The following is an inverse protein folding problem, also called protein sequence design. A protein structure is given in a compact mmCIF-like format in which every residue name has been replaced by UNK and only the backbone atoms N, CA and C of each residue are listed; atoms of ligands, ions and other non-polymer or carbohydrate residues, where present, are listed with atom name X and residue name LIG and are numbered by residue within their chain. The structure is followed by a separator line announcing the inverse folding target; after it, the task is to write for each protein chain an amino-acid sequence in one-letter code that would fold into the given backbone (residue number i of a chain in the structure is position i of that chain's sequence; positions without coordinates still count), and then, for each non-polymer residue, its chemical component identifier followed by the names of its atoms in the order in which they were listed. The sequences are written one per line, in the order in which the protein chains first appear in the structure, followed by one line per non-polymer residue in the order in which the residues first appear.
data_IF_667467469767
#
_entry.id   IF_667467469767
#
_cell.length_a   1.000
_cell.length_b   1.000
_cell.length_c   1.000
_cell.angle_alpha   90.00
_cell.angle_beta   90.00
_cell.angle_gamma   90.00
#
_symmetry.space_group_name_H-M   'P 1'
#
loop_
_entity.id
_entity.type
_entity.pdbx_description
1 polymer ?
#
# COMPACT_ATOMS: atom_id res chain seq x y z
N UNK A 1 9.65 6.67 -21.16
CA UNK A 1 9.92 7.25 -22.51
C UNK A 1 8.88 6.83 -23.57
N UNK A 2 7.26 7.19 -23.75
CA UNK A 2 6.84 6.65 -24.73
C UNK A 2 6.43 7.47 -26.48
N UNK A 3 7.37 8.54 -26.17
CA UNK A 3 7.40 9.33 -27.66
C UNK A 3 8.87 9.07 -28.15
N UNK A 4 9.04 8.29 -29.26
CA UNK A 4 10.42 8.19 -29.62
C UNK A 4 10.75 9.12 -30.88
N UNK A 5 9.78 10.79 -31.22
CA UNK A 5 10.34 11.80 -31.45
C UNK A 5 11.17 12.36 -30.48
N UNK A 6 10.70 12.29 -29.24
CA UNK A 6 11.14 13.49 -28.02
C UNK A 6 12.70 12.52 -27.31
N UNK A 7 12.82 11.62 -27.76
CA UNK A 7 13.89 10.31 -27.27
C UNK A 7 15.28 11.08 -28.41
N UNK A 8 14.98 11.34 -29.50
CA UNK A 8 16.04 11.91 -30.47
C UNK A 8 16.27 13.03 -30.32
N UNK A 9 15.79 14.24 -29.40
CA UNK A 9 16.09 15.62 -28.95
C UNK A 9 16.57 15.46 -27.87
N UNK A 10 16.68 14.58 -26.89
CA UNK A 10 17.49 15.06 -25.94
C UNK A 10 19.23 14.62 -26.50
N UNK A 11 19.76 15.63 -25.37
CA UNK A 11 21.23 15.23 -25.35
C UNK A 11 21.92 14.62 -24.99
N UNK A 12 22.71 13.42 -25.15
CA UNK A 12 23.93 13.04 -24.83
C UNK A 12 23.98 13.26 -23.18
N UNK A 13 24.76 14.50 -23.51
CA UNK A 13 24.66 15.03 -21.80
C UNK A 13 23.45 14.68 -20.60
N UNK A 14 22.58 15.50 -21.09
CA UNK A 14 21.29 15.18 -20.26
C UNK A 14 20.57 13.31 -20.08
N UNK A 15 21.05 12.82 -20.85
CA UNK A 15 20.60 11.65 -20.64
C UNK A 15 21.24 10.91 -19.33
N UNK A 16 22.90 11.04 -19.90
CA UNK A 16 24.28 10.62 -18.78
C UNK A 16 23.20 11.23 -17.66
N UNK A 17 23.45 12.21 -17.18
CA UNK A 17 23.02 13.13 -16.23
C UNK A 17 21.92 12.75 -15.69
N UNK A 18 20.86 12.51 -16.33
CA UNK A 18 19.72 11.92 -15.92
C UNK A 18 20.11 10.05 -15.33
N UNK A 19 20.83 9.65 -16.08
CA UNK A 19 21.23 8.05 -15.61
C UNK A 19 21.97 7.94 -14.52
N UNK A 20 22.76 8.96 -13.90
CA UNK A 20 23.83 9.08 -12.83
C UNK A 20 22.87 9.47 -11.82
N UNK A 21 22.14 10.67 -11.76
CA UNK A 21 21.33 10.93 -10.70
C UNK A 21 20.46 10.17 -9.78
N UNK A 22 20.37 8.96 -9.62
CA UNK A 22 20.39 7.70 -8.58
C UNK A 22 21.17 7.40 -8.00
N UNK A 23 22.31 7.55 -8.38
CA UNK A 23 23.80 6.97 -7.92
C UNK A 23 24.04 8.43 -7.21
N UNK A 24 24.02 9.56 -7.36
CA UNK A 24 24.66 10.72 -6.66
C UNK A 24 24.89 10.51 -5.05
N UNK A 25 23.89 10.15 -4.54
CA UNK A 25 23.76 10.12 -2.95
C UNK A 25 25.02 8.69 -2.52
N UNK A 26 24.96 7.71 -3.19
CA UNK A 26 26.16 6.50 -2.70
C UNK A 26 27.34 7.57 -3.15
N UNK A 27 27.98 8.03 -3.99
CA UNK A 27 28.82 9.06 -4.76
C UNK A 27 29.28 9.81 -3.30
N UNK A 28 28.40 10.79 -2.49
CA UNK A 28 28.83 11.72 -1.83
C UNK A 28 29.11 10.63 -0.46
N UNK A 29 28.05 9.45 -0.08
CA UNK A 29 28.74 8.52 1.24
C UNK A 29 30.33 8.00 0.53
N UNK A 30 30.58 7.61 -0.40
CA UNK A 30 32.05 7.60 -0.82
C UNK A 30 32.85 8.28 -0.28
N UNK A 31 32.45 9.63 -1.28
CA UNK A 31 33.37 10.79 -0.63
C UNK A 31 33.73 11.42 0.65
N UNK A 32 32.67 10.84 1.56
CA UNK A 32 32.46 11.37 3.44
C UNK A 32 31.92 12.80 3.18
N UNK A 33 31.43 13.08 1.65
CA UNK A 33 30.48 14.47 1.86
C UNK A 33 28.86 14.44 2.49
N UNK A 34 28.85 14.65 3.62
CA UNK A 34 27.44 14.66 4.53
C UNK A 34 26.33 15.28 3.69
N UNK A 35 25.02 14.44 3.60
CA UNK A 35 24.19 15.03 3.01
C UNK A 35 22.63 14.77 4.12
N UNK A 36 21.96 15.42 3.66
CA UNK A 36 20.45 15.09 4.10
C UNK A 36 19.63 15.20 2.98
N UNK A 37 18.28 13.80 3.25
CA UNK A 37 17.59 13.66 2.08
C UNK A 37 16.18 14.52 2.41
N UNK A 38 15.77 14.87 1.53
CA UNK A 38 14.30 15.90 2.21
C UNK A 38 12.73 15.98 1.04
N UNK A 39 12.10 16.10 1.21
CA UNK A 39 10.60 15.74 0.03
C UNK A 39 10.41 16.85 -0.54
N UNK A 40 11.30 17.99 -0.44
CA UNK A 40 11.20 19.32 -1.70
C UNK A 40 11.43 19.13 -2.64
N UNK A 41 10.59 19.19 -3.48
CA UNK A 41 10.37 19.67 -4.86
C UNK A 41 9.84 18.44 -5.88
N UNK A 42 9.17 17.22 -4.10
CA UNK A 42 8.45 15.85 -5.03
C UNK A 42 7.20 15.88 -5.30
N UNK A 43 6.29 15.80 -7.00
CA UNK A 43 5.36 16.00 -7.07
C UNK A 43 4.66 15.37 -6.13
N UNK A 44 4.93 14.03 -4.86
CA UNK A 44 3.95 13.57 -4.38
C UNK A 44 4.74 12.77 -3.05
N UNK A 45 4.69 13.39 -2.09
CA UNK A 45 5.16 12.32 -0.69
C UNK A 45 5.49 11.21 -1.16
N UNK A 46 4.41 10.12 -1.77
CA UNK A 46 4.67 8.61 -2.40
C UNK A 46 5.44 8.59 -3.11
N UNK A 47 6.40 9.46 -3.89
CA UNK A 47 7.38 9.12 -4.56
C UNK A 47 9.21 9.31 -3.43
N UNK A 48 8.95 9.62 -2.25
CA UNK A 48 9.74 9.67 -1.45
C UNK A 48 10.28 8.08 -1.16
N UNK A 49 9.79 6.98 -0.81
CA UNK A 49 10.56 5.74 -0.31
C UNK A 49 10.24 5.12 -1.97
N UNK A 50 10.04 5.79 -2.66
CA UNK A 50 10.36 4.87 -3.99
C UNK A 50 11.81 5.36 -4.42
N UNK A 51 11.89 6.73 -4.66
CA UNK A 51 13.36 7.60 -5.10
C UNK A 51 14.45 7.22 -3.90
N UNK A 52 14.05 6.55 -2.58
CA UNK A 52 15.07 6.27 -1.45
C UNK A 52 15.39 4.78 -1.65
N UNK A 53 14.75 4.04 -2.40
CA UNK A 53 14.94 2.77 -2.44
C UNK A 53 15.39 2.61 -3.87
N UNK A 54 15.60 3.41 -4.72
CA UNK A 54 16.38 3.81 -6.18
C UNK A 54 17.92 3.94 -5.76
N UNK A 55 17.48 5.25 -4.68
CA UNK A 55 18.96 5.37 -4.68
C UNK A 55 19.87 4.38 -4.14
N UNK A 56 19.20 3.08 -3.04
CA UNK A 56 19.96 2.22 -2.28
C UNK A 56 20.18 1.29 -3.62
N UNK A 57 19.50 0.90 -4.26
CA UNK A 57 19.27 -0.07 -5.61
C UNK A 57 20.90 0.47 -6.59
N UNK A 58 20.71 1.52 -6.33
CA UNK A 58 22.29 2.54 -7.11
C UNK A 58 23.60 2.69 -6.35
N UNK A 59 23.64 1.58 -4.75
CA UNK A 59 24.94 1.81 -4.22
C UNK A 59 24.71 2.31 -3.22
N UNK A 60 23.59 3.17 -2.89
CA UNK A 60 23.99 3.69 -1.39
C UNK A 60 23.30 2.51 -0.02
N UNK A 61 24.46 3.03 0.80
CA UNK A 61 24.28 1.45 2.03
C UNK A 61 22.84 2.13 2.64
N UNK A 62 22.03 1.10 3.50
CA UNK A 62 21.10 1.40 4.31
C UNK A 62 21.51 2.26 5.16
N UNK A 63 22.75 2.21 5.60
CA UNK A 63 23.56 2.70 7.01
C UNK A 63 23.14 4.19 7.15
N UNK A 64 23.69 4.24 5.63
CA UNK A 64 23.97 5.95 4.71
C UNK A 64 22.61 6.52 4.89
N UNK A 65 22.06 5.34 4.07
CA UNK A 65 20.02 6.18 4.08
C UNK A 65 20.01 6.59 5.02
N UNK A 66 20.24 5.85 5.87
CA UNK A 66 19.36 6.22 7.53
C UNK A 66 20.14 7.65 7.90
N UNK A 67 21.32 7.84 8.32
CA UNK A 67 22.23 8.53 8.47
C UNK A 67 21.61 9.53 8.25
N UNK A 68 21.64 9.87 6.57
CA UNK A 68 21.39 11.10 5.79
C UNK A 68 19.28 10.95 6.32
N UNK A 69 18.68 10.73 6.51
CA UNK A 69 17.52 11.12 7.32
C UNK A 69 17.52 11.58 8.58
N UNK A 70 18.58 11.04 9.42
CA UNK A 70 18.44 10.98 10.76
C UNK A 70 19.42 11.90 11.26
N UNK A 71 20.79 11.38 11.70
CA UNK A 71 21.67 12.26 12.45
C UNK A 71 22.20 13.27 11.60
N UNK A 72 22.60 12.92 10.53
CA UNK A 72 22.80 14.01 9.62
C UNK A 72 21.93 15.25 9.57
N UNK A 73 20.54 15.56 9.14
CA UNK A 73 20.09 16.76 9.84
C UNK A 73 19.48 16.99 10.96
N UNK A 74 19.98 16.02 11.85
CA UNK A 74 19.91 16.97 13.49
C UNK A 74 21.07 17.62 13.15
N UNK A 75 22.64 16.95 13.04
CA UNK A 75 24.08 17.50 12.90
C UNK A 75 23.91 19.60 12.47
N UNK A 76 23.58 19.01 10.82
CA UNK A 76 22.89 20.60 10.52
C UNK A 76 22.25 21.32 11.24
N UNK A 77 20.88 20.96 11.49
CA UNK A 77 20.44 21.57 12.58
C UNK A 77 21.02 22.18 14.11
N UNK A 78 22.28 21.56 14.45
CA UNK A 78 23.14 21.49 15.81
C UNK A 78 22.10 21.41 17.08
N UNK A 79 20.93 20.53 16.56
CA UNK A 79 20.15 19.94 17.72
C UNK A 79 20.48 18.36 18.36
N UNK A 80 20.89 18.00 19.00
CA UNK A 80 21.70 16.94 19.83
C UNK A 80 20.19 15.88 20.34
N UNK A 81 18.86 16.57 20.19
CA UNK A 81 17.93 16.31 20.63
C UNK A 81 16.90 15.34 19.78
N UNK A 82 17.05 15.25 18.49
CA UNK A 82 16.56 14.48 16.99
C UNK A 82 17.73 13.84 16.73
N UNK A 83 16.88 13.25 15.44
CA UNK A 83 17.67 11.90 15.34
C UNK A 83 18.50 10.89 15.83
N UNK A 84 18.21 10.66 17.13
CA UNK A 84 18.48 9.81 17.94
C UNK A 84 17.27 9.06 18.64
N UNK A 85 18.00 7.97 19.15
CA UNK A 85 17.10 7.48 20.53
C UNK A 85 17.64 7.44 22.11
N UNK A 86 18.39 8.63 22.23
CA UNK A 86 19.15 8.38 23.49
C UNK A 86 18.34 8.95 24.31
N UNK A 87 18.69 8.51 25.56
CA UNK A 87 17.83 9.16 26.81
C UNK A 87 18.02 10.46 26.70
N UNK A 88 16.67 11.58 26.96
CA UNK A 88 17.11 12.43 27.18
C UNK A 88 16.49 13.64 25.62
N UNK A 89 16.91 12.32 24.57
CA UNK A 89 15.89 12.78 23.29
C UNK A 89 14.58 13.35 22.98
N UNK A 90 14.21 13.92 21.98
CA UNK A 90 12.69 13.64 21.60
C UNK A 90 12.18 12.46 21.38
N UNK A 91 10.77 12.02 22.11
CA UNK A 91 10.36 10.76 21.68
C UNK A 91 9.93 11.20 19.89
N UNK A 92 10.55 10.88 18.73
CA UNK A 92 10.70 11.62 18.17
C UNK A 92 11.32 10.23 16.99
N UNK A 93 10.31 8.83 16.65
CA UNK A 93 10.58 7.68 15.96
C UNK A 93 8.97 7.20 14.67
N UNK A 94 9.29 6.31 14.29
CA UNK A 94 8.50 5.56 13.56
C UNK A 94 8.17 4.02 13.98
N UNK A 95 7.84 3.29 13.82
CA UNK A 95 7.43 1.94 13.79
C UNK A 95 7.12 0.72 12.82
N UNK A 96 7.72 0.45 11.73
CA UNK A 96 7.60 -0.16 10.58
C UNK A 96 7.19 -1.35 10.85
N UNK A 97 6.42 -2.07 9.88
CA UNK A 97 6.00 -3.52 9.88
C UNK A 97 7.39 -4.36 9.84
N UNK A 98 8.37 -4.27 9.09
CA UNK A 98 9.80 -4.94 8.63
C UNK A 98 10.79 -3.72 8.59
N UNK A 99 11.68 -3.75 8.03
CA UNK A 99 12.91 -3.12 7.32
C UNK A 99 12.63 -1.98 6.91
N UNK A 100 12.80 -0.88 7.34
CA UNK A 100 12.25 0.55 6.10
C UNK A 100 12.53 0.21 4.90
N UNK A 101 13.47 0.04 4.64
CA UNK A 101 14.10 0.09 3.26
C UNK A 101 13.47 -1.04 2.74
N UNK A 102 12.93 -1.85 2.70
CA UNK A 102 11.78 -3.36 2.65
C UNK A 102 10.89 -2.21 1.46
N UNK A 103 10.27 -2.38 0.56
CA UNK A 103 9.57 -2.24 -0.53
C UNK A 103 8.39 -2.69 -0.10
N UNK A 104 7.82 -3.91 1.11
CA UNK A 104 6.79 -4.59 1.37
C UNK A 104 6.92 -3.66 2.63
N UNK A 105 7.87 -2.98 3.23
CA UNK A 105 7.34 -2.55 4.77
C UNK A 105 6.45 -1.31 5.00
N UNK A 106 5.74 -1.10 5.57
CA UNK A 106 4.55 -0.12 5.59
C UNK A 106 4.78 0.38 7.20
N UNK A 107 4.33 2.21 7.70
CA UNK A 107 4.69 2.69 8.32
C UNK A 107 3.27 2.69 9.48
N UNK A 108 3.77 1.67 10.87
CA UNK A 108 2.63 1.65 11.45
C UNK A 108 2.04 2.69 12.26
N UNK A 109 3.25 3.42 12.77
CA UNK A 109 2.93 4.38 14.07
C UNK A 109 4.41 5.36 13.07
N UNK A 110 3.72 6.82 13.80
CA UNK A 110 4.79 7.63 13.85
C UNK A 110 4.65 8.75 15.40
N UNK A 111 5.46 8.81 15.93
CA UNK A 111 6.06 9.39 17.49
C UNK A 111 6.31 10.82 17.06
N UNK A 112 5.58 11.35 17.66
CA UNK A 112 6.59 12.77 17.13
C UNK A 112 6.27 13.55 18.61
N UNK A 113 7.27 14.08 19.48
CA UNK A 113 7.55 15.08 20.40
C UNK A 113 6.46 14.24 21.69
N UNK A 114 6.29 12.35 21.82
CA UNK A 114 5.62 11.55 22.41
C UNK A 114 4.48 11.07 22.28
N UNK A 115 4.27 12.31 21.42
CA UNK A 115 2.81 12.52 20.57
C UNK A 115 2.85 11.28 19.48
N UNK A 116 1.17 10.11 19.82
CA UNK A 116 1.50 8.94 19.09
C UNK A 116 0.98 8.79 17.96
N UNK A 117 1.09 9.04 16.34
CA UNK A 117 0.06 8.92 15.22
C UNK A 117 0.19 7.44 14.73
N UNK A 118 -0.86 7.02 14.64
CA UNK A 118 -1.26 5.60 14.24
C UNK A 118 -2.13 5.71 12.67
N UNK A 119 -1.02 5.30 11.83
CA UNK A 119 -1.50 4.84 10.55
C UNK A 119 -2.00 3.82 10.19
N UNK A 120 -1.16 2.00 10.88
CA UNK A 120 -2.34 0.81 10.85
C UNK A 120 -1.93 0.13 12.34
N UNK A 121 -3.32 0.19 12.97
CA UNK A 121 -3.56 -0.16 14.05
C UNK A 121 -3.33 -1.77 13.86
N UNK A 122 -2.22 -2.24 14.79
CA UNK A 122 -1.79 -3.79 14.47
C UNK A 122 -2.72 -4.52 15.07
N UNK A 123 -3.15 -4.09 16.06
CA UNK A 123 -4.12 -5.11 16.75
C UNK A 123 -5.31 -4.72 16.13
N UNK A 124 -5.31 -3.94 15.25
CA UNK A 124 -7.12 -4.35 14.35
C UNK A 124 -6.95 -5.72 13.57
N UNK A 125 -8.13 -6.52 14.14
CA UNK A 125 -8.12 -7.36 13.09
C UNK A 125 -8.47 -7.64 11.76
N UNK A 126 -7.59 -8.41 10.88
CA UNK A 126 -7.93 -8.75 9.48
C UNK A 126 -9.12 -9.12 9.28
N UNK A 127 -10.26 -8.78 8.27
CA UNK A 127 -11.48 -8.86 7.78
C UNK A 127 -11.44 -9.39 6.52
N UNK A 128 -10.86 -9.04 5.72
CA UNK A 128 -10.40 -9.47 4.89
C UNK A 128 -10.34 -10.86 3.64
N UNK A 129 -11.11 -11.30 3.20
CA UNK A 129 -11.74 -12.33 2.43
C UNK A 129 -13.30 -12.31 2.15
N UNK A 130 -13.55 -13.96 1.89
CA UNK A 130 -14.43 -13.92 1.14
C UNK A 130 -15.84 -14.27 2.13
N UNK A 131 -17.14 -14.23 2.52
CA UNK A 131 -18.18 -14.18 3.72
C UNK A 131 -19.39 -14.38 2.56
N UNK A 132 -19.81 -15.54 3.23
CA UNK A 132 -21.08 -15.88 3.21
C UNK A 132 -22.66 -15.56 3.61
N UNK A 133 -23.57 -15.28 2.98
CA UNK A 133 -24.85 -14.99 4.08
C UNK A 133 -25.88 -15.42 3.51
N UNK A 134 -27.19 -15.57 4.23
CA UNK A 134 -28.66 -15.87 3.52
C UNK A 134 -29.67 -14.45 3.64
N UNK A 135 -30.03 -13.86 2.74
CA UNK A 135 -31.07 -13.08 2.87
C UNK A 135 -32.55 -13.81 2.16
N UNK A 136 -33.47 -13.61 2.33
CA UNK A 136 -34.44 -14.43 2.09
C UNK A 136 -34.68 -14.97 1.16
N UNK A 137 -33.95 -16.03 1.36
CA UNK A 137 -33.83 -17.49 0.67
C UNK A 137 -32.75 -17.27 -0.58
N UNK A 138 -31.83 -16.01 -0.60
CA UNK A 138 -30.66 -15.79 -1.85
C UNK A 138 -29.30 -16.04 -0.78
N UNK A 139 -28.22 -16.51 -1.53
CA UNK A 139 -27.23 -16.86 -0.94
C UNK A 139 -26.28 -15.39 -1.31
N UNK A 140 -25.94 -14.84 -0.70
CA UNK A 140 -25.00 -12.95 -0.97
C UNK A 140 -23.86 -13.84 -0.69
N UNK A 141 -22.68 -13.27 -1.45
CA UNK A 141 -21.13 -12.95 -1.21
C UNK A 141 -21.03 -11.72 -0.93
N UNK A 142 -20.49 -11.72 0.21
CA UNK A 142 -19.55 -10.34 0.57
C UNK A 142 -17.54 -10.87 0.39
N UNK A 143 -17.41 -9.88 -0.54
CA UNK A 143 -15.74 -9.87 -0.90
C UNK A 143 -15.16 -8.47 -0.37
N UNK A 144 -14.45 -8.62 1.11
CA UNK A 144 -13.61 -7.46 1.66
C UNK A 144 -12.25 -7.73 1.00
N UNK A 145 -11.46 -6.60 0.43
CA UNK A 145 -10.26 -6.46 -0.23
C UNK A 145 -9.22 -5.49 -0.13
N UNK A 146 -8.22 -4.83 -0.36
CA UNK A 146 -7.81 -3.70 -0.04
C UNK A 146 -6.77 -3.97 0.89
N UNK A 147 -6.30 -3.05 1.29
CA UNK A 147 -5.23 -2.89 2.82
C UNK A 147 -5.68 -2.47 3.99
N UNK A 148 -5.74 -3.09 4.84
CA UNK A 148 -6.07 -2.75 6.30
C UNK A 148 -6.42 -1.50 6.55
N UNK A 149 -5.45 -0.12 6.30
CA UNK A 149 -5.98 0.98 6.01
C UNK A 149 -7.19 1.25 5.25
N UNK A 150 -7.40 0.68 4.03
CA UNK A 150 -8.06 1.04 3.11
C UNK A 150 -8.95 0.47 2.58
N UNK A 151 -10.26 -0.26 2.88
CA UNK A 151 -11.12 -1.20 2.64
C UNK A 151 -11.83 -1.07 1.43
N UNK A 152 -11.90 -1.61 0.75
CA UNK A 152 -13.53 -1.88 -0.30
C UNK A 152 -14.02 -3.28 -0.17
N UNK A 153 -14.99 -3.35 -0.16
CA UNK A 153 -15.81 -4.36 0.26
C UNK A 153 -17.22 -4.35 -1.27
N UNK A 154 -17.36 -5.53 -2.22
CA UNK A 154 -18.39 -5.83 -2.84
C UNK A 154 -18.69 -6.92 -2.56
N UNK A 155 -20.51 -7.08 -2.65
CA UNK A 155 -21.63 -7.90 -2.53
C UNK A 155 -22.10 -8.06 -3.82
N UNK A 156 -22.21 -9.37 -4.27
CA UNK A 156 -22.83 -10.38 -5.05
C UNK A 156 -23.68 -11.25 -4.80
N UNK A 157 -24.92 -10.45 -5.59
CA UNK A 157 -26.15 -11.34 -5.66
C UNK A 157 -25.78 -12.61 -6.81
N UNK A 158 -27.11 -13.10 -7.08
CA UNK A 158 -27.59 -14.02 -8.39
C UNK A 158 -27.45 -13.36 -9.76
N UNK A 159 -27.92 -11.84 -9.27
CA UNK A 159 -28.25 -11.00 -10.10
C UNK A 159 -28.03 -9.76 -10.12
N UNK A 160 -27.20 -9.14 -9.18
CA UNK A 160 -26.69 -7.84 -8.83
C UNK A 160 -25.43 -8.15 -8.02
N UNK A 161 -24.43 -6.66 -8.72
CA UNK A 161 -23.41 -6.26 -7.66
C UNK A 161 -23.36 -5.02 -7.15
N UNK A 162 -23.33 -5.17 -5.48
CA UNK A 162 -23.41 -3.57 -5.37
C UNK A 162 -22.04 -3.19 -4.15
N UNK A 163 -21.28 -2.17 -4.79
CA UNK A 163 -20.17 -1.58 -3.66
C UNK A 163 -20.17 -1.48 -3.01
N UNK A 164 -19.58 -1.01 -1.61
CA UNK A 164 -19.84 -0.54 -0.55
C UNK A 164 -18.85 0.12 -0.12
N UNK A 165 -19.47 1.16 0.54
CA UNK A 165 -17.92 2.13 1.28
C UNK A 165 -17.89 1.39 2.51
N UNK A 166 -16.51 1.12 3.03
CA UNK A 166 -16.32 0.47 4.23
C UNK A 166 -15.36 1.47 5.25
N UNK A 167 -16.20 1.22 6.48
CA UNK A 167 -15.60 1.91 7.83
C UNK A 167 -15.14 0.67 8.63
N UNK A 168 -13.85 0.61 9.07
CA UNK A 168 -13.50 0.13 10.08
C UNK A 168 -12.69 0.71 11.49
N UNK A 169 -12.87 0.95 12.00
CA UNK A 169 -12.53 1.87 13.56
C UNK A 169 -12.87 0.91 14.62
N UNK A 170 -11.69 0.86 15.79
CA UNK A 170 -11.61 0.13 17.08
C UNK A 170 -13.06 -0.52 17.01
N UNK A 171 -12.55 -2.11 16.23
CA UNK A 171 -13.58 -3.11 16.09
C UNK A 171 -15.00 -3.05 15.72
N UNK A 172 -15.36 -1.78 15.60
CA UNK A 172 -16.98 -1.57 14.25
C UNK A 172 -16.71 -1.55 12.86
N UNK A 173 -17.41 -2.31 12.53
CA UNK A 173 -17.75 -2.61 11.09
C UNK A 173 -18.63 -1.89 10.49
N UNK A 174 -18.71 -1.15 9.54
CA UNK A 174 -19.68 -0.34 8.98
C UNK A 174 -19.60 -0.76 7.60
N UNK A 175 -20.64 -1.14 6.86
CA UNK A 175 -20.41 -1.51 5.45
C UNK A 175 -22.05 -0.67 4.54
N UNK A 176 -21.89 -0.02 4.38
CA UNK A 176 -22.96 0.85 3.41
C UNK A 176 -22.80 0.04 1.71
N UNK A 177 -23.90 -0.10 1.64
CA UNK A 177 -24.51 -0.97 -0.38
C UNK A 177 -24.65 -0.32 -0.83
N UNK A 178 -24.56 0.61 -2.30
CA UNK A 178 -25.44 1.48 -3.23
C UNK A 178 -25.79 0.78 -4.08
N UNK A 179 -26.86 0.84 -4.63
CA UNK A 179 -26.92 -0.04 -6.23
C UNK A 179 -26.37 0.54 -7.43
N UNK A 180 -25.99 0.44 -8.16
CA UNK A 180 -25.25 0.75 -9.62
C UNK A 180 -26.10 0.79 -10.32
N UNK A 181 -27.51 0.42 -10.39
CA UNK A 181 -28.39 0.73 -10.98
C UNK A 181 -29.09 2.02 -10.67
N UNK A 182 -29.00 2.69 -11.63
CA UNK A 182 -29.61 4.32 -11.61
C UNK A 182 -31.27 4.36 -11.76
N UNK A 183 -31.86 3.72 -12.08
CA UNK A 183 -33.22 3.13 -11.60
C UNK A 183 -34.09 3.14 -10.50
N UNK A 184 -32.98 2.34 -9.51
CA UNK A 184 -33.38 1.93 -8.23
C UNK A 184 -32.37 2.21 -6.90
N UNK A 185 -32.57 3.16 -6.00
CA UNK A 185 -32.07 3.80 -5.13
C UNK A 185 -31.89 2.70 -3.79
N UNK A 186 -31.67 1.49 -4.00
CA UNK A 186 -31.64 0.62 -2.55
C UNK A 186 -30.47 1.42 -1.62
N UNK A 187 -30.61 1.35 -0.55
CA UNK A 187 -29.50 1.14 0.06
C UNK A 187 -29.33 0.31 1.69
N UNK A 188 -28.30 -0.19 1.43
CA UNK A 188 -28.07 -1.36 2.79
C UNK A 188 -26.83 -1.09 3.61
N UNK A 189 -27.12 -1.54 4.74
CA UNK A 189 -26.25 -0.98 5.51
C UNK A 189 -25.63 -2.04 6.80
N UNK A 190 -24.50 -2.14 6.88
CA UNK A 190 -24.20 -3.73 7.76
C UNK A 190 -23.69 -2.81 8.78
N UNK A 191 -24.12 -3.21 10.23
CA UNK A 191 -23.41 -2.56 11.23
C UNK A 191 -22.83 -3.94 12.03
N UNK A 192 -21.45 -4.21 12.63
CA UNK A 192 -21.15 -5.52 13.31
C UNK A 192 -20.03 -4.99 14.07
N UNK A 193 -19.59 -5.08 14.89
CA UNK A 193 -18.96 -5.55 16.31
C UNK A 193 -17.45 -6.82 16.04
N UNK A 194 -16.86 -6.47 15.70
CA UNK A 194 -15.68 -7.75 14.98
C UNK A 194 -15.10 -7.85 16.59
N UNK A 195 -15.26 -9.53 16.76
CA UNK A 195 -14.66 -10.18 17.88
C UNK A 195 -13.45 -11.27 17.64
N UNK A 196 -12.29 -10.60 18.57
CA UNK A 196 -11.19 -11.07 18.11
C UNK A 196 -10.91 -12.49 17.59
N UNK A 197 -11.96 -13.36 18.34
CA UNK A 197 -11.95 -14.71 18.37
C UNK A 197 -12.92 -15.62 17.02
N UNK A 198 -13.59 -14.67 16.57
CA UNK A 198 -14.56 -15.43 15.45
C UNK A 198 -14.19 -14.53 14.04
N UNK A 199 -13.75 -15.52 12.89
CA UNK A 199 -13.51 -15.03 11.90
C UNK A 199 -15.22 -14.49 10.76
N UNK A 200 -16.46 -15.06 11.42
CA UNK A 200 -17.67 -14.63 10.84
C UNK A 200 -17.97 -13.54 11.57
N UNK A 201 -18.53 -12.00 10.66
CA UNK A 201 -19.16 -10.96 10.98
C UNK A 201 -20.30 -11.33 11.78
N UNK A 202 -20.55 -11.13 12.61
CA UNK A 202 -21.88 -11.11 13.20
C UNK A 202 -22.52 -9.32 13.52
N UNK A 203 -23.68 -9.47 13.20
CA UNK A 203 -24.10 -7.72 12.95
C UNK A 203 -25.41 -7.80 12.47
N UNK A 204 -26.21 -6.59 12.49
CA UNK A 204 -27.39 -6.15 11.97
C UNK A 204 -27.38 -5.46 10.77
N UNK A 205 -28.34 -5.76 10.13
CA UNK A 205 -28.45 -5.15 8.39
C UNK A 205 -29.31 -4.42 8.43
N UNK A 206 -29.27 -3.23 7.84
CA UNK A 206 -30.51 -2.17 7.84
C UNK A 206 -31.28 -2.18 6.21
N UNK A 207 -32.16 -2.40 6.09
CA UNK A 207 -32.63 -2.53 5.05
C UNK A 207 -33.42 -0.84 4.57
N UNK A 208 -33.68 -0.86 3.42
CA UNK A 208 -34.41 0.49 2.98
C UNK A 208 -35.78 0.72 2.99
N UNK A 209 -36.44 0.06 3.46
CA UNK A 209 -37.59 -0.11 4.44
C UNK A 209 -37.68 0.62 5.62
N UNK A 210 -36.44 0.52 6.10
CA UNK A 210 -36.82 0.65 7.48
C UNK A 210 -36.30 -0.53 8.54
N UNK A 211 -36.44 -1.60 7.94
CA UNK A 211 -36.46 -3.16 8.80
C UNK A 211 -35.02 -3.60 8.47
N UNK A 212 -34.81 -4.27 10.00
CA UNK A 212 -33.62 -4.64 10.37
C UNK A 212 -34.01 -5.85 10.97
N UNK A 213 -32.72 -6.49 10.09
CA UNK A 213 -32.21 -8.33 10.18
C UNK A 213 -30.84 -8.76 10.85
N UNK A 214 -30.71 -9.19 11.87
CA UNK A 214 -29.58 -9.71 12.26
C UNK A 214 -28.95 -11.05 11.19
N UNK A 215 -27.75 -10.22 10.93
CA UNK A 215 -27.24 -11.70 9.88
C UNK A 215 -25.71 -12.33 10.63
N UNK A 216 -25.04 -13.10 10.19
CA UNK A 216 -24.01 -13.82 10.59
C UNK A 216 -23.69 -13.94 8.91
N UNK A 217 -22.48 -13.51 8.76
CA UNK A 217 -21.76 -13.69 7.24
C UNK A 217 -20.65 -14.28 7.62
N UNK A 218 -20.88 -15.78 7.30
CA UNK A 218 -19.81 -16.81 7.82
C UNK A 218 -18.75 -16.67 6.87
N UNK A 219 -17.59 -16.88 7.24
CA UNK A 219 -16.24 -16.52 6.33
C UNK A 219 -15.49 -18.09 5.70
N UNK A 220 -15.65 -17.77 4.41
CA UNK A 220 -15.23 -18.76 3.40
C UNK A 220 -13.71 -19.02 3.62
N UNK A 221 -13.15 -20.22 3.87
CA UNK A 221 -11.85 -20.09 3.84
C UNK A 221 -11.38 -20.38 1.95
N UNK A 222 -9.72 -19.99 2.10
CA UNK A 222 -9.37 -19.83 0.52
C UNK A 222 -9.39 -21.18 0.43
N UNK A 223 -9.36 -22.62 0.92
CA UNK A 223 -9.38 -23.87 0.45
C UNK A 223 -10.87 -24.03 -0.08
N UNK A 224 -11.85 -23.41 0.27
CA UNK A 224 -13.01 -24.25 -0.53
C UNK A 224 -13.20 -23.35 -1.83
N UNK A 225 -12.52 -21.91 -2.09
CA UNK A 225 -12.67 -21.17 -3.14
C UNK A 225 -12.10 -21.69 -4.46
N UNK A 226 -10.93 -22.65 -3.81
CA UNK A 226 -10.25 -23.17 -5.04
C UNK A 226 -10.48 -24.25 -5.92
N UNK A 227 -11.52 -24.47 -4.92
CA UNK A 227 -12.10 -25.90 -5.44
C UNK A 227 -13.42 -25.93 -6.56
N UNK A 228 -13.91 -24.53 -6.86
CA UNK A 228 -14.97 -23.79 -7.89
C UNK A 228 -14.13 -23.33 -8.87
N UNK A 229 -12.79 -22.98 -8.92
CA UNK A 229 -12.22 -22.22 -10.23
C UNK A 229 -12.10 -23.36 -11.12
N UNK A 230 -12.36 -23.45 -12.30
CA UNK A 230 -12.33 -24.43 -13.35
C UNK A 230 -11.10 -23.48 -14.31
N UNK A 231 -10.11 -24.57 -14.68
CA UNK A 231 -8.77 -24.18 -15.59
C UNK A 231 -8.78 -23.39 -16.33
N UNK A 232 -8.88 -21.78 -16.22
CA UNK A 232 -8.13 -21.18 -17.28
C UNK A 232 -7.06 -21.76 -18.17
N UNK A 233 -7.13 -22.36 -18.91
CA UNK A 233 -5.69 -22.60 -19.48
C UNK A 233 -4.87 -21.59 -19.83
N UNK A 234 -3.40 -21.26 -19.14
CA UNK A 234 -2.67 -20.68 -19.62
C UNK A 234 -2.04 -20.87 -20.96
N UNK A 235 -2.26 -20.21 -22.29
CA UNK A 235 -1.55 -19.88 -23.11
C UNK A 235 -0.19 -19.28 -22.49
N UNK A 236 0.82 -20.22 -23.08
CA UNK A 236 1.94 -19.92 -22.86
C UNK A 236 2.82 -18.56 -23.49
N UNK A 237 3.28 -17.55 -22.49
CA UNK A 237 3.44 -16.53 -23.09
C UNK A 237 4.71 -16.72 -24.00
N UNK A 238 4.99 -16.34 -25.63
CA UNK A 238 5.80 -16.78 -25.91
C UNK A 238 6.63 -15.70 -25.87
N UNK A 239 8.34 -16.45 -25.79
CA UNK A 239 9.46 -15.41 -25.16
C UNK A 239 9.79 -14.77 -26.45
N UNK A 240 9.17 -12.83 -26.35
CA UNK A 240 10.01 -12.13 -27.11
C UNK A 240 11.31 -12.15 -27.37
N UNK A 241 11.68 -12.54 -28.31
CA UNK A 241 12.66 -12.30 -28.83
C UNK A 241 12.98 -11.40 -29.42
N UNK A 242 14.23 -10.06 -28.69
CA UNK A 242 14.81 -9.37 -29.25
C UNK A 242 15.74 -8.93 -30.46
N UNK A 243 15.78 -8.77 -31.88
CA UNK A 243 16.50 -8.82 -32.73
C UNK A 243 17.63 -8.28 -32.41
N UNK A 244 18.54 -9.02 -32.57
CA UNK A 244 20.39 -9.23 -32.19
C UNK A 244 20.60 -7.62 -32.88
N UNK A 245 20.85 -6.83 -32.22
CA UNK A 245 21.55 -5.22 -33.18
C UNK A 245 23.03 -6.02 -32.55
N UNK A 246 23.93 -6.47 -33.62
CA UNK A 246 24.96 -6.45 -33.97
C UNK A 246 25.60 -5.02 -34.21
N UNK A 247 26.05 -5.03 -32.98
CA UNK A 247 27.24 -3.74 -32.72
C UNK A 247 28.44 -3.68 -33.50
N UNK A 248 28.41 -3.45 -34.90
CA UNK A 248 30.19 -3.73 -35.35
C UNK A 248 31.16 -2.96 -34.87
N UNK A 249 32.02 -3.84 -34.88
CA UNK A 249 33.30 -3.79 -34.13
C UNK A 249 33.95 -2.31 -34.84
N UNK A 250 34.29 -1.22 -33.72
CA UNK A 250 34.66 -0.42 -33.70
C UNK A 250 36.21 -1.04 -33.46
N UNK A 251 37.20 -1.01 -34.05
CA UNK A 251 38.57 -0.87 -34.00
C UNK A 251 38.99 0.35 -33.66
N UNK A 252 39.48 0.37 -32.63
CA UNK A 252 40.95 1.61 -32.04
C UNK A 252 41.46 1.99 -33.32
#
# INVERSE_FOLDING_TARGET
MEDTFLADRLELESMREWNQRPANPSILAENNVPFAITTQSLKSVDQFKINLLNAIAHGLSPNEALKALTTVPAEILKNDKIGNLKKGSHANFMITSGDFFDSKSTVLEHWVRGSRHIFEDIDQKDIRGEYEFVMKNDTIKLKINGKKTKLSAMMSTAKTTMSSAVSYKTDWLQLLFTSNDSSQTAFLRFNAKITKNNKNLIGTLYLDNGQTQAVTMVYLDEKEVASKKTTKTNKPILPVSFPNCAYGNLKL
#
